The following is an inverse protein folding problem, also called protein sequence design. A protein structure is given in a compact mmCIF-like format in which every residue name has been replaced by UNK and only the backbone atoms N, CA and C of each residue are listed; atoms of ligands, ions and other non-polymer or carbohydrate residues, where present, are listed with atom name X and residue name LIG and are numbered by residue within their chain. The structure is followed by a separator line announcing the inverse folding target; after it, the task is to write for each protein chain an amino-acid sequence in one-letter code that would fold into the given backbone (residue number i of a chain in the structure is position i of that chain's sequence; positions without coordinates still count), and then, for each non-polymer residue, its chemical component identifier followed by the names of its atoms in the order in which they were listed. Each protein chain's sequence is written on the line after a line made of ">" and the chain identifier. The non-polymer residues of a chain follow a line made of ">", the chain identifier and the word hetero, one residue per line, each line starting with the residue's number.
data_IF_694197623478
#
_entry.id   IF_694197623478
#
_cell.length_a   1.000
_cell.length_b   1.000
_cell.length_c   1.000
_cell.angle_alpha   90.00
_cell.angle_beta   90.00
_cell.angle_gamma   90.00
#
_symmetry.space_group_name_H-M   'P 1'
#
loop_
_entity.id
_entity.type
_entity.pdbx_description
1 polymer ?
#
# COMPACT_ATOMS: atom_id res chain seq x y z
N UNK A 1 26.77 -95.32 -47.55
CA UNK A 1 26.52 -96.44 -47.25
C UNK A 1 25.12 -96.04 -45.71
N UNK A 2 23.91 -96.80 -45.83
CA UNK A 2 22.80 -96.34 -45.50
C UNK A 2 22.95 -97.05 -43.87
N UNK A 3 23.53 -96.52 -43.41
CA UNK A 3 23.46 -96.80 -41.84
C UNK A 3 22.29 -97.14 -41.18
N UNK A 4 21.54 -98.59 -41.23
CA UNK A 4 20.31 -98.75 -40.09
C UNK A 4 20.74 -98.63 -38.72
N UNK A 5 19.42 -97.62 -38.35
CA UNK A 5 19.40 -97.68 -37.41
C UNK A 5 18.61 -97.95 -36.11
N UNK A 6 19.54 -98.85 -35.36
CA UNK A 6 18.32 -99.96 -34.16
C UNK A 6 18.04 -99.27 -33.57
N UNK A 7 16.32 -98.89 -33.57
CA UNK A 7 15.47 -97.92 -32.80
C UNK A 7 15.08 -99.00 -31.53
N UNK A 8 15.25 -100.78 -31.88
CA UNK A 8 14.44 -101.13 -30.81
C UNK A 8 15.90 -102.24 -30.32
N UNK A 9 17.49 -101.76 -29.87
CA UNK A 9 18.20 -102.34 -30.48
C UNK A 9 18.52 -104.27 -28.98
N UNK A 10 18.89 -104.81 -29.92
CA UNK A 10 18.88 -106.17 -29.05
C UNK A 10 20.38 -106.50 -28.89
N UNK A 11 20.93 -106.66 -27.66
CA UNK A 11 22.09 -106.82 -27.10
C UNK A 11 23.12 -105.77 -27.11
N UNK A 12 24.25 -105.80 -26.73
CA UNK A 12 25.10 -104.74 -26.14
C UNK A 12 26.02 -103.70 -27.41
N UNK A 13 26.06 -104.56 -28.76
CA UNK A 13 26.41 -103.27 -29.78
C UNK A 13 25.45 -102.94 -30.30
N UNK A 14 24.32 -102.84 -30.50
CA UNK A 14 22.91 -102.33 -30.61
C UNK A 14 22.69 -101.55 -29.73
N UNK A 15 22.84 -102.02 -28.60
CA UNK A 15 22.76 -100.67 -27.52
C UNK A 15 23.54 -99.45 -27.90
N UNK A 16 24.95 -99.79 -27.81
CA UNK A 16 26.11 -99.05 -27.97
C UNK A 16 25.52 -97.98 -29.56
N UNK A 17 25.11 -98.91 -30.54
CA UNK A 17 25.03 -98.42 -31.66
C UNK A 17 23.81 -97.20 -31.54
N UNK A 18 22.92 -97.04 -31.28
CA UNK A 18 21.53 -96.40 -30.60
C UNK A 18 21.89 -95.36 -30.19
N UNK A 19 23.06 -95.72 -28.87
CA UNK A 19 23.92 -94.27 -28.13
C UNK A 19 24.61 -93.18 -28.82
N UNK A 20 25.34 -93.88 -29.48
CA UNK A 20 26.24 -93.31 -30.37
C UNK A 20 25.76 -92.44 -31.23
N UNK A 21 24.67 -92.33 -31.66
CA UNK A 21 24.07 -92.31 -32.86
C UNK A 21 22.93 -90.64 -32.21
N UNK A 22 22.34 -91.26 -31.29
CA UNK A 22 21.69 -90.37 -30.09
C UNK A 22 22.14 -88.93 -29.34
N UNK A 23 23.49 -89.47 -29.00
CA UNK A 23 24.58 -88.50 -28.45
C UNK A 23 24.68 -87.98 -29.47
N UNK A 24 25.45 -88.12 -30.88
CA UNK A 24 25.97 -87.53 -31.86
C UNK A 24 24.90 -86.64 -32.78
N UNK A 25 23.64 -87.43 -33.20
CA UNK A 25 22.62 -86.40 -33.55
C UNK A 25 21.81 -85.39 -32.36
N UNK A 26 21.57 -85.64 -31.30
CA UNK A 26 21.46 -84.65 -30.30
C UNK A 26 22.72 -83.07 -30.48
N UNK A 27 23.99 -83.72 -30.21
CA UNK A 27 24.99 -82.61 -30.27
C UNK A 27 24.94 -81.77 -31.13
N UNK A 28 24.42 -82.24 -32.26
CA UNK A 28 24.40 -80.82 -33.82
C UNK A 28 22.79 -80.68 -33.92
N UNK A 29 22.15 -80.57 -32.84
CA UNK A 29 20.49 -79.69 -32.94
C UNK A 29 21.54 -78.05 -32.81
N UNK A 30 21.17 -77.04 -33.61
CA UNK A 30 20.99 -75.81 -33.38
C UNK A 30 21.15 -75.25 -31.80
N UNK A 31 19.98 -75.61 -31.19
CA UNK A 31 20.08 -75.30 -29.90
C UNK A 31 20.51 -75.95 -28.80
N UNK A 32 21.19 -76.98 -29.03
CA UNK A 32 22.28 -77.79 -28.43
C UNK A 32 23.98 -77.07 -28.81
N UNK A 33 23.99 -76.88 -29.54
CA UNK A 33 24.87 -76.37 -30.65
C UNK A 33 25.53 -74.78 -29.34
N UNK A 34 24.54 -74.13 -29.26
CA UNK A 34 24.64 -72.76 -28.54
C UNK A 34 24.61 -72.89 -27.38
N UNK A 35 23.56 -74.13 -26.75
CA UNK A 35 24.16 -74.32 -25.09
C UNK A 35 25.81 -75.07 -24.69
N UNK A 36 26.21 -75.89 -25.80
CA UNK A 36 27.82 -76.26 -25.30
C UNK A 36 29.02 -75.60 -25.84
N UNK A 37 28.33 -74.25 -26.54
CA UNK A 37 29.49 -73.29 -26.85
C UNK A 37 30.42 -71.90 -25.98
N UNK A 38 29.85 -72.58 -25.10
CA UNK A 38 30.67 -71.90 -23.57
C UNK A 38 31.27 -72.56 -23.15
N UNK A 39 32.45 -72.59 -23.27
CA UNK A 39 33.56 -73.41 -22.76
C UNK A 39 33.74 -74.13 -21.40
N UNK A 40 33.09 -72.94 -20.16
CA UNK A 40 32.79 -73.65 -18.91
C UNK A 40 31.78 -74.62 -19.06
N UNK A 41 30.70 -75.00 -19.60
CA UNK A 41 29.48 -75.29 -19.10
C UNK A 41 29.55 -76.71 -20.42
N UNK A 42 30.01 -76.66 -21.49
CA UNK A 42 30.38 -77.90 -22.37
C UNK A 42 30.38 -78.72 -21.60
N UNK A 43 31.47 -78.93 -20.90
CA UNK A 43 31.48 -80.70 -20.30
C UNK A 43 30.82 -81.22 -19.61
N UNK A 44 30.21 -80.39 -18.67
CA UNK A 44 28.54 -80.60 -18.06
C UNK A 44 27.47 -81.02 -19.16
N UNK A 45 27.16 -80.31 -20.09
CA UNK A 45 26.27 -80.57 -20.74
C UNK A 45 26.91 -81.93 -21.74
N UNK A 46 27.89 -82.24 -22.10
CA UNK A 46 28.35 -83.21 -23.02
C UNK A 46 27.71 -84.13 -21.96
N UNK A 47 28.60 -84.69 -20.74
CA UNK A 47 28.15 -85.75 -19.79
C UNK A 47 26.51 -86.21 -19.60
N UNK A 48 25.89 -84.82 -19.59
CA UNK A 48 24.94 -85.18 -19.39
C UNK A 48 23.53 -85.68 -20.44
N UNK A 49 24.28 -85.34 -21.74
CA UNK A 49 23.56 -85.71 -22.97
C UNK A 49 24.44 -87.14 -22.80
N UNK A 50 25.58 -87.63 -22.85
CA UNK A 50 25.79 -88.69 -22.94
C UNK A 50 25.11 -89.87 -22.44
N UNK A 51 25.17 -89.52 -20.59
CA UNK A 51 24.57 -90.19 -19.94
C UNK A 51 22.63 -90.33 -20.37
N UNK A 52 22.00 -89.52 -21.04
CA UNK A 52 20.83 -89.62 -21.23
C UNK A 52 20.77 -90.47 -22.80
N UNK A 53 21.33 -90.33 -23.29
CA UNK A 53 21.54 -90.89 -24.61
C UNK A 53 21.55 -92.13 -24.41
N UNK A 54 22.55 -92.85 -23.49
CA UNK A 54 22.96 -94.50 -22.98
C UNK A 54 21.92 -94.75 -22.14
N UNK A 55 21.15 -93.92 -21.46
CA UNK A 55 19.85 -94.31 -20.63
C UNK A 55 18.45 -94.59 -21.75
N UNK A 56 18.78 -93.41 -22.44
CA UNK A 56 17.03 -93.98 -23.34
C UNK A 56 17.51 -95.22 -24.60
N UNK A 57 18.76 -95.47 -24.61
CA UNK A 57 19.45 -96.74 -25.97
C UNK A 57 18.78 -97.77 -25.36
N UNK A 58 19.34 -98.33 -23.43
CA UNK A 58 18.94 -99.41 -22.79
C UNK A 58 17.61 -99.64 -22.51
N UNK A 59 16.75 -97.97 -22.37
CA UNK A 59 15.11 -98.09 -22.15
C UNK A 59 14.41 -98.35 -23.50
N UNK A 60 15.06 -98.19 -24.60
CA UNK A 60 14.57 -99.06 -25.82
C UNK A 60 15.08 -100.45 -25.98
N UNK A 61 16.64 -101.05 -25.00
CA UNK A 61 16.41 -102.20 -25.19
C UNK A 61 15.51 -102.93 -24.40
N UNK A 62 14.92 -102.60 -23.38
CA UNK A 62 13.90 -102.92 -22.56
C UNK A 62 14.60 -103.31 -21.11
N UNK A 63 15.64 -102.69 -20.59
CA UNK A 63 16.03 -102.89 -19.54
C UNK A 63 15.26 -101.71 -18.57
N UNK A 64 15.47 -102.35 -17.19
CA UNK A 64 14.64 -101.26 -16.13
C UNK A 64 15.68 -100.46 -15.80
N UNK A 65 15.22 -99.49 -15.05
CA UNK A 65 15.44 -97.97 -14.12
C UNK A 65 16.72 -98.52 -13.61
N UNK A 66 16.90 -99.29 -12.37
CA UNK A 66 17.66 -100.28 -11.81
C UNK A 66 19.02 -100.80 -12.38
N UNK A 67 18.70 -101.48 -13.57
CA UNK A 67 19.93 -101.86 -14.81
C UNK A 67 20.50 -100.73 -15.31
N UNK A 68 19.72 -99.74 -15.82
CA UNK A 68 20.00 -98.83 -16.12
C UNK A 68 21.25 -98.22 -15.64
N UNK A 69 20.88 -97.88 -14.75
CA UNK A 69 21.58 -96.87 -13.44
C UNK A 69 22.83 -98.04 -12.54
N UNK A 70 22.86 -98.84 -12.94
CA UNK A 70 23.80 -99.91 -12.80
C UNK A 70 25.14 -99.97 -13.29
N UNK A 71 24.43 -100.03 -15.18
CA UNK A 71 25.90 -99.72 -16.13
C UNK A 71 26.17 -98.50 -16.48
N UNK A 72 25.12 -97.24 -15.84
CA UNK A 72 25.73 -96.10 -16.43
C UNK A 72 26.65 -95.54 -15.59
N UNK A 73 26.60 -96.24 -14.30
CA UNK A 73 27.53 -95.62 -12.73
C UNK A 73 26.50 -94.14 -12.46
N UNK A 74 25.34 -94.51 -12.33
CA UNK A 74 24.64 -93.07 -11.85
C UNK A 74 23.30 -93.32 -11.01
N UNK A 75 22.51 -92.88 -10.04
CA UNK A 75 21.14 -93.12 -9.41
C UNK A 75 20.60 -93.53 -10.08
N UNK A 76 19.82 -94.05 -9.68
CA UNK A 76 18.42 -94.60 -10.53
C UNK A 76 17.30 -93.09 -10.34
N UNK A 77 17.54 -92.53 -9.75
CA UNK A 77 16.78 -91.60 -9.39
C UNK A 77 17.51 -90.09 -10.88
N UNK A 78 18.42 -90.05 -11.57
CA UNK A 78 19.11 -89.50 -12.04
C UNK A 78 18.83 -90.35 -13.52
N UNK A 79 18.53 -91.32 -13.70
CA UNK A 79 18.36 -92.42 -14.42
C UNK A 79 16.81 -92.11 -14.57
N UNK A 80 16.35 -91.98 -14.06
CA UNK A 80 14.64 -91.71 -13.86
C UNK A 80 14.34 -90.29 -14.67
N UNK A 81 14.91 -89.36 -14.75
CA UNK A 81 15.18 -88.01 -14.76
C UNK A 81 15.43 -87.83 -15.75
N UNK A 82 16.34 -88.72 -16.43
CA UNK A 82 16.54 -88.46 -17.85
C UNK A 82 15.43 -89.40 -18.81
N UNK A 83 15.32 -90.54 -18.37
CA UNK A 83 14.00 -90.80 -18.75
C UNK A 83 12.96 -90.78 -19.06
N UNK A 84 12.02 -89.88 -18.29
CA UNK A 84 11.65 -88.97 -18.39
C UNK A 84 10.94 -87.93 -19.03
N UNK A 85 11.98 -87.50 -19.34
CA UNK A 85 12.74 -86.07 -19.74
C UNK A 85 12.60 -84.87 -18.90
N UNK A 86 12.56 -84.94 -17.58
CA UNK A 86 12.30 -84.01 -16.84
C UNK A 86 13.80 -83.09 -16.64
N UNK A 87 14.81 -83.77 -17.30
CA UNK A 87 16.23 -82.93 -17.26
C UNK A 87 16.21 -82.89 -18.78
N UNK A 88 16.59 -81.40 -18.72
CA UNK A 88 17.13 -81.10 -19.81
C UNK A 88 18.05 -81.78 -21.69
N UNK A 89 18.75 -82.81 -21.19
CA UNK A 89 18.95 -83.34 -21.64
C UNK A 89 18.68 -84.22 -22.37
N UNK A 90 17.84 -85.76 -21.14
CA UNK A 90 16.92 -86.21 -21.15
C UNK A 90 16.04 -86.00 -22.44
N UNK A 91 15.44 -84.43 -22.32
CA UNK A 91 14.09 -84.24 -23.00
C UNK A 91 14.64 -84.15 -24.49
N UNK A 92 15.80 -83.32 -24.40
CA UNK A 92 16.21 -83.09 -25.89
C UNK A 92 17.03 -84.31 -27.23
N UNK A 93 17.23 -85.72 -25.91
CA UNK A 93 18.02 -86.84 -26.43
C UNK A 93 16.62 -87.47 -26.52
N UNK A 94 15.34 -87.43 -26.11
CA UNK A 94 14.25 -88.23 -26.32
C UNK A 94 13.49 -87.43 -27.18
N UNK A 95 13.62 -86.52 -28.08
CA UNK A 95 13.27 -85.51 -28.98
C UNK A 95 13.84 -86.01 -30.10
N UNK A 96 15.36 -85.75 -30.34
CA UNK A 96 15.82 -86.77 -30.89
C UNK A 96 15.93 -88.31 -31.43
N UNK A 97 15.27 -89.20 -31.01
CA UNK A 97 15.05 -89.73 -31.11
C UNK A 97 13.71 -90.34 -31.32
N UNK A 98 12.88 -89.65 -31.42
CA UNK A 98 11.50 -89.40 -32.14
C UNK A 98 11.77 -88.97 -33.39
N UNK A 99 12.36 -87.87 -33.75
CA UNK A 99 12.83 -87.34 -34.90
C UNK A 99 13.39 -88.16 -35.99
N UNK A 100 14.40 -89.50 -35.01
CA UNK A 100 15.26 -90.38 -35.73
C UNK A 100 14.19 -91.44 -36.44
N UNK A 101 13.06 -91.51 -35.79
CA UNK A 101 11.97 -92.56 -35.71
C UNK A 101 11.43 -92.11 -37.12
N UNK A 102 11.01 -90.60 -37.27
CA UNK A 102 10.31 -90.03 -38.15
C UNK A 102 11.00 -90.39 -39.46
N UNK A 103 12.35 -90.66 -39.42
CA UNK A 103 13.43 -90.66 -40.56
C UNK A 103 13.60 -89.24 -41.31
N UNK A 104 13.64 -88.45 -39.85
CA UNK A 104 14.00 -86.68 -40.25
C UNK A 104 15.84 -86.95 -39.77
N UNK A 105 16.11 -87.43 -39.76
CA UNK A 105 17.91 -87.40 -39.69
C UNK A 105 18.78 -87.00 -40.43
N UNK A 106 18.10 -87.13 -41.85
CA UNK A 106 18.55 -86.28 -42.94
C UNK A 106 18.64 -84.55 -42.94
N UNK A 107 17.86 -84.29 -42.02
CA UNK A 107 17.59 -82.92 -42.01
C UNK A 107 19.05 -82.46 -41.13
N UNK A 108 19.33 -83.00 -39.90
CA UNK A 108 20.36 -83.01 -38.81
C UNK A 108 21.57 -83.10 -39.44
N UNK A 109 21.81 -84.33 -40.68
CA UNK A 109 23.39 -84.24 -41.24
C UNK A 109 23.10 -82.74 -42.50
N UNK A 110 22.04 -82.39 -43.20
CA UNK A 110 22.02 -81.29 -43.29
C UNK A 110 22.45 -79.87 -43.03
N UNK A 111 22.08 -80.08 -41.35
CA UNK A 111 22.61 -78.96 -40.67
C UNK A 111 24.22 -79.54 -40.25
N UNK A 112 24.90 -80.34 -40.25
CA UNK A 112 26.33 -80.45 -40.19
C UNK A 112 26.51 -80.42 -41.48
N UNK A 113 26.17 -80.87 -42.74
CA UNK A 113 27.21 -80.26 -43.70
C UNK A 113 27.07 -78.30 -44.26
N UNK A 114 25.96 -77.87 -43.71
CA UNK A 114 25.68 -76.18 -43.46
C UNK A 114 26.64 -75.84 -43.09
N UNK A 115 27.16 -76.15 -41.87
CA UNK A 115 28.17 -75.78 -40.83
C UNK A 115 29.05 -76.10 -41.48
N UNK A 116 29.32 -77.08 -41.59
CA UNK A 116 31.22 -77.59 -42.43
C UNK A 116 31.20 -76.53 -43.32
N UNK A 117 30.74 -76.22 -44.31
CA UNK A 117 30.36 -75.34 -45.69
C UNK A 117 29.84 -73.68 -45.35
N UNK A 118 29.90 -73.66 -44.21
CA UNK A 118 29.84 -71.62 -43.41
C UNK A 118 28.47 -70.79 -44.30
N UNK A 119 27.38 -71.52 -44.62
CA UNK A 119 26.62 -71.10 -45.15
C UNK A 119 25.32 -70.04 -44.11
N UNK A 120 25.75 -70.37 -42.56
CA UNK A 120 24.39 -70.31 -41.80
C UNK A 120 24.47 -68.25 -41.91
N UNK A 121 25.73 -67.99 -42.01
CA UNK A 121 26.31 -66.80 -41.70
C UNK A 121 25.75 -65.82 -42.64
N UNK A 122 25.37 -66.09 -43.83
CA UNK A 122 25.05 -65.25 -45.00
C UNK A 122 23.80 -64.90 -44.95
N UNK A 123 22.70 -65.77 -44.49
CA UNK A 123 21.08 -65.50 -44.80
C UNK A 123 21.16 -64.83 -43.90
N UNK A 124 21.07 -64.83 -42.49
CA UNK A 124 21.07 -64.04 -41.70
C UNK A 124 21.48 -62.54 -41.45
N UNK A 125 22.77 -62.25 -42.25
CA UNK A 125 23.16 -60.96 -42.60
C UNK A 125 22.51 -60.11 -43.57
N UNK A 126 22.30 -61.40 -44.52
CA UNK A 126 21.28 -60.44 -45.59
C UNK A 126 19.71 -60.07 -45.31
N UNK A 127 19.03 -61.04 -43.81
CA UNK A 127 17.69 -60.06 -43.73
C UNK A 127 17.81 -59.00 -42.84
N UNK A 128 18.85 -58.73 -42.03
CA UNK A 128 19.19 -57.97 -41.32
C UNK A 128 19.71 -56.74 -41.88
N UNK A 129 20.19 -56.86 -42.64
CA UNK A 129 20.21 -55.60 -43.69
C UNK A 129 19.27 -54.82 -44.39
N UNK A 130 18.46 -55.93 -44.77
CA UNK A 130 17.11 -55.25 -45.40
C UNK A 130 16.49 -54.33 -44.27
N UNK A 131 16.26 -54.77 -43.01
CA UNK A 131 15.41 -54.48 -42.07
C UNK A 131 16.37 -52.90 -41.73
N UNK A 132 17.59 -52.81 -41.44
CA UNK A 132 18.82 -51.99 -41.68
C UNK A 132 18.27 -50.53 -42.66
N UNK A 133 17.91 -51.06 -44.02
CA UNK A 133 17.83 -50.00 -45.20
C UNK A 133 16.38 -49.72 -45.40
N UNK A 134 15.62 -50.47 -44.12
CA UNK A 134 13.78 -50.04 -45.07
C UNK A 134 14.56 -48.65 -43.26
N UNK A 135 14.55 -49.05 -42.48
CA UNK A 135 14.76 -48.11 -41.10
C UNK A 135 15.44 -46.49 -41.60
N UNK A 136 16.71 -46.99 -42.42
CA UNK A 136 17.52 -45.90 -43.06
C UNK A 136 16.54 -44.75 -43.64
N UNK A 137 15.72 -45.65 -44.67
CA UNK A 137 14.87 -44.80 -45.80
C UNK A 137 13.54 -44.25 -44.83
N UNK A 138 13.23 -44.64 -43.99
CA UNK A 138 12.08 -44.02 -43.05
C UNK A 138 12.54 -43.17 -42.45
N UNK A 139 14.00 -42.91 -41.59
CA UNK A 139 14.60 -42.11 -41.01
C UNK A 139 14.89 -40.89 -41.71
N UNK A 140 15.35 -41.26 -43.40
CA UNK A 140 15.53 -40.30 -44.13
C UNK A 140 14.46 -39.25 -44.45
N UNK A 141 13.14 -39.77 -44.72
CA UNK A 141 12.13 -38.82 -44.83
C UNK A 141 11.44 -38.17 -43.79
N UNK A 142 11.99 -38.96 -42.51
CA UNK A 142 11.31 -38.16 -41.58
C UNK A 142 12.10 -37.00 -41.09
N UNK A 143 13.52 -37.07 -41.44
CA UNK A 143 14.62 -36.00 -41.42
C UNK A 143 14.45 -34.86 -42.59
N UNK A 144 14.21 -35.01 -43.58
CA UNK A 144 13.27 -34.17 -44.73
C UNK A 144 12.05 -33.22 -44.29
N UNK A 145 11.42 -33.82 -43.91
CA UNK A 145 9.94 -33.37 -43.03
C UNK A 145 10.24 -32.48 -42.09
N UNK A 146 11.18 -33.08 -40.89
CA UNK A 146 11.27 -31.92 -40.12
C UNK A 146 12.80 -30.56 -40.51
N UNK A 147 13.42 -30.79 -41.29
CA UNK A 147 14.19 -29.89 -41.78
C UNK A 147 13.16 -28.62 -43.15
N UNK A 148 11.97 -29.44 -43.59
CA UNK A 148 11.28 -28.52 -44.69
C UNK A 148 10.58 -27.42 -43.43
N UNK A 149 10.21 -28.43 -42.23
CA UNK A 149 8.90 -27.60 -40.82
C UNK A 149 10.02 -26.50 -40.39
N UNK A 150 11.47 -26.94 -40.16
CA UNK A 150 12.33 -26.03 -39.67
C UNK A 150 12.59 -24.82 -40.62
N UNK A 151 12.64 -25.31 -42.38
CA UNK A 151 12.71 -23.63 -43.21
C UNK A 151 11.31 -22.69 -43.09
N UNK A 152 10.27 -23.63 -43.46
CA UNK A 152 9.02 -22.89 -43.39
C UNK A 152 8.96 -22.14 -41.77
N UNK A 153 9.11 -22.70 -40.61
CA UNK A 153 9.39 -22.07 -39.49
C UNK A 153 10.07 -21.17 -39.51
N UNK A 154 11.48 -20.91 -39.94
CA UNK A 154 12.53 -19.75 -40.12
C UNK A 154 11.69 -18.70 -40.89
N UNK A 155 11.04 -18.93 -42.29
CA UNK A 155 10.65 -18.27 -42.75
C UNK A 155 9.38 -17.27 -42.29
N UNK A 156 8.94 -18.42 -41.27
CA UNK A 156 7.48 -17.42 -41.10
C UNK A 156 7.82 -16.30 -39.61
N UNK A 157 9.05 -17.10 -38.71
CA UNK A 157 9.37 -15.67 -38.32
C UNK A 157 9.78 -14.46 -39.04
N UNK A 158 9.02 -13.31 -39.06
CA UNK A 158 9.10 -12.47 -39.41
C UNK A 158 10.19 -11.89 -38.73
N UNK A 159 11.09 -11.54 -38.43
CA UNK A 159 12.33 -11.25 -38.06
C UNK A 159 12.69 -9.46 -37.97
N UNK A 160 11.98 -9.19 -39.10
CA UNK A 160 11.74 -7.68 -39.62
C UNK A 160 10.70 -7.02 -38.62
N UNK A 161 9.59 -8.14 -38.27
CA UNK A 161 8.14 -7.69 -37.57
C UNK A 161 8.83 -7.30 -36.13
N UNK A 162 9.73 -8.65 -35.44
CA UNK A 162 10.42 -8.82 -34.33
C UNK A 162 11.56 -7.47 -33.98
N UNK A 163 11.92 -7.09 -35.04
CA UNK A 163 12.82 -5.74 -35.04
C UNK A 163 12.11 -4.79 -34.68
N UNK A 164 11.01 -4.08 -35.81
CA UNK A 164 9.89 -2.97 -35.64
C UNK A 164 9.53 -3.15 -34.29
N UNK A 165 8.86 -4.46 -33.29
CA UNK A 165 8.39 -4.12 -32.10
C UNK A 165 9.39 -3.46 -31.46
N UNK A 166 10.49 -4.09 -31.08
CA UNK A 166 11.49 -3.98 -30.39
C UNK A 166 12.19 -2.36 -30.38
N UNK A 167 12.40 -1.58 -31.55
CA UNK A 167 12.42 -0.61 -31.87
C UNK A 167 11.65 0.39 -30.78
N UNK A 168 10.03 -0.12 -31.19
CA UNK A 168 8.73 0.48 -30.58
C UNK A 168 9.07 0.14 -29.12
N UNK A 169 9.25 -0.39 -28.54
CA UNK A 169 9.63 -0.57 -27.32
C UNK A 169 10.22 0.13 -26.90
N UNK A 170 11.80 0.30 -27.40
CA UNK A 170 12.37 1.36 -27.10
C UNK A 170 12.41 2.54 -27.20
N UNK A 171 11.54 3.22 -28.28
CA UNK A 171 10.94 4.32 -28.31
C UNK A 171 9.89 4.49 -27.23
N UNK A 172 9.00 3.97 -26.88
CA UNK A 172 7.71 3.88 -25.92
C UNK A 172 8.48 3.97 -24.31
N UNK A 173 9.94 3.45 -23.98
CA UNK A 173 10.49 3.43 -23.04
C UNK A 173 11.10 5.25 -22.80
N UNK A 174 11.56 5.16 -23.80
CA UNK A 174 12.48 6.60 -23.66
C UNK A 174 10.78 8.03 -23.62
N UNK A 175 9.41 8.04 -24.15
CA UNK A 175 8.69 8.86 -24.59
C UNK A 175 8.21 7.93 -22.26
N UNK A 176 8.34 6.96 -22.15
CA UNK A 176 7.75 6.96 -20.85
C UNK A 176 8.77 7.40 -19.23
N UNK A 177 9.84 7.68 -20.02
CA UNK A 177 11.16 8.33 -18.95
C UNK A 177 11.16 9.83 -18.72
N UNK A 178 10.60 9.95 -20.29
CA UNK A 178 10.46 11.88 -20.32
C UNK A 178 9.32 12.17 -19.61
N UNK A 179 8.10 11.82 -20.26
CA UNK A 179 6.81 11.93 -19.36
C UNK A 179 6.66 11.72 -17.48
N UNK A 180 7.55 10.53 -17.54
CA UNK A 180 7.89 10.97 -15.47
C UNK A 180 8.73 11.98 -15.19
N UNK A 181 9.85 12.20 -15.67
CA UNK A 181 10.33 13.13 -15.51
C UNK A 181 9.76 14.35 -15.62
N UNK A 182 9.03 14.89 -16.55
CA UNK A 182 8.05 16.14 -16.57
C UNK A 182 7.00 16.26 -15.27
N UNK A 183 6.65 14.67 -15.00
CA UNK A 183 5.34 14.53 -13.72
C UNK A 183 6.29 15.18 -12.97
N UNK A 184 7.35 15.00 -12.42
CA UNK A 184 8.02 14.91 -11.08
C UNK A 184 8.26 16.19 -11.26
N UNK A 185 8.59 17.27 -12.18
CA UNK A 185 8.73 18.52 -12.05
C UNK A 185 7.24 19.25 -11.96
N UNK A 186 6.08 18.99 -12.67
CA UNK A 186 5.11 19.61 -12.30
C UNK A 186 4.30 19.13 -10.89
N UNK A 187 4.58 18.22 -10.41
CA UNK A 187 4.72 17.57 -8.59
C UNK A 187 5.04 18.84 -7.91
N UNK A 188 6.59 19.05 -8.36
CA UNK A 188 7.33 20.02 -7.83
C UNK A 188 6.62 21.50 -7.40
N UNK A 189 6.31 21.81 -8.86
CA UNK A 189 5.63 23.47 -9.32
C UNK A 189 4.01 23.74 -8.56
N UNK A 190 3.70 21.93 -8.39
CA UNK A 190 2.64 22.41 -8.06
C UNK A 190 2.52 22.40 -6.12
N UNK A 191 3.39 21.61 -5.70
CA UNK A 191 4.32 21.96 -3.85
C UNK A 191 4.43 23.41 -3.95
N UNK A 192 5.01 23.92 -4.42
CA UNK A 192 5.44 25.24 -4.46
C UNK A 192 4.27 26.31 -4.69
N UNK A 193 3.39 25.96 -5.69
CA UNK A 193 2.04 26.76 -5.66
C UNK A 193 1.41 26.45 -4.22
N UNK A 194 1.49 25.95 -3.69
CA UNK A 194 0.38 25.04 -2.95
C UNK A 194 1.34 26.20 -1.57
N UNK A 195 2.26 26.04 -1.49
CA UNK A 195 2.77 27.24 -0.16
C UNK A 195 2.61 28.20 -0.34
N UNK A 196 2.78 28.90 -1.58
CA UNK A 196 2.64 30.04 -1.74
C UNK A 196 1.11 30.69 -1.97
N UNK A 197 0.27 30.01 -1.93
CA UNK A 197 -1.27 29.76 -1.98
C UNK A 197 -1.49 30.44 -0.30
N UNK A 198 -0.56 29.23 0.53
CA UNK A 198 -1.06 29.34 1.64
C UNK A 198 -0.38 30.39 2.28
N UNK A 199 0.86 31.11 2.17
CA UNK A 199 1.01 32.15 2.28
C UNK A 199 0.58 33.40 2.21
N UNK A 200 -0.24 33.26 0.64
CA UNK A 200 -1.39 34.25 0.41
C UNK A 200 -2.86 34.48 1.32
N UNK A 201 -2.98 33.14 1.38
CA UNK A 201 -4.20 33.46 2.48
C UNK A 201 -3.99 33.93 3.92
N UNK A 202 -2.78 33.47 4.64
CA UNK A 202 -2.51 34.20 5.80
C UNK A 202 -2.39 35.84 6.00
N UNK A 203 -1.55 36.23 4.44
CA UNK A 203 -1.75 37.97 4.44
C UNK A 203 -3.07 38.13 4.16
N UNK A 204 -4.08 37.79 3.98
CA UNK A 204 -5.56 38.03 3.41
C UNK A 204 -5.72 38.19 4.64
N UNK A 205 -5.79 37.04 5.88
CA UNK A 205 -6.58 37.15 6.89
C UNK A 205 -5.49 38.09 7.89
N UNK A 206 -4.57 38.07 7.89
CA UNK A 206 -4.07 40.00 8.57
C UNK A 206 -4.48 41.00 7.89
N UNK A 207 -4.54 41.29 6.48
CA UNK A 207 -5.43 42.57 6.43
C UNK A 207 -6.68 42.17 6.34
N UNK A 208 -7.76 41.62 6.65
CA UNK A 208 -8.88 41.76 6.56
C UNK A 208 -9.30 42.05 8.38
N UNK A 209 -8.18 41.49 9.31
CA UNK A 209 -7.78 41.89 10.80
C UNK A 209 -7.76 43.57 10.49
N UNK A 210 -6.69 44.19 10.19
CA UNK A 210 -6.54 45.43 9.97
C UNK A 210 -7.42 46.22 9.46
N UNK A 211 -8.29 45.54 8.59
CA UNK A 211 -9.67 46.33 7.70
C UNK A 211 -10.50 46.63 9.22
N UNK A 212 -10.36 45.09 9.78
CA UNK A 212 -11.52 45.69 11.08
C UNK A 212 -11.11 46.50 12.16
N UNK A 213 -9.89 46.79 12.52
CA UNK A 213 -9.21 47.98 13.38
C UNK A 213 -9.52 49.01 12.46
N UNK A 214 -8.93 49.40 11.38
CA UNK A 214 -9.19 51.01 10.57
C UNK A 214 -10.56 51.36 11.16
N UNK A 215 -11.35 49.79 10.51
CA UNK A 215 -13.21 50.63 11.12
C UNK A 215 -13.29 51.24 12.40
N UNK A 216 -12.92 50.70 13.48
CA UNK A 216 -13.06 51.14 14.69
C UNK A 216 -12.47 52.43 14.91
N UNK A 217 -11.32 52.27 14.68
CA UNK A 217 -10.67 53.71 14.38
C UNK A 217 -11.87 55.14 13.75
N UNK A 218 -12.33 54.86 12.76
CA UNK A 218 -13.29 55.31 12.28
C UNK A 218 -14.34 55.67 13.53
N UNK A 219 -14.47 54.96 13.82
CA UNK A 219 -16.11 54.95 15.15
C UNK A 219 -15.52 55.94 15.90
N UNK A 220 -14.28 55.62 16.64
CA UNK A 220 -13.46 56.28 17.98
C UNK A 220 -13.39 57.97 17.02
N UNK A 221 -12.86 58.45 16.20
CA UNK A 221 -12.73 59.42 15.13
C UNK A 221 -14.08 60.17 15.31
N UNK A 222 -15.07 59.89 14.76
CA UNK A 222 -16.20 60.40 14.99
C UNK A 222 -16.80 60.39 16.07
N UNK A 223 -16.52 59.66 17.51
CA UNK A 223 -16.92 59.89 18.56
C UNK A 223 -15.75 61.24 19.39
N UNK A 224 -14.99 61.03 18.79
CA UNK A 224 -14.00 62.16 19.14
C UNK A 224 -14.67 63.72 18.96
N UNK A 225 -14.66 63.81 17.56
CA UNK A 225 -15.52 64.88 16.65
C UNK A 225 -16.86 65.35 17.50
N UNK A 226 -17.35 64.35 17.70
CA UNK A 226 -18.93 64.99 18.73
C UNK A 226 -18.72 65.59 19.86
N UNK A 227 -17.28 64.53 20.75
CA UNK A 227 -16.83 65.33 21.65
C UNK A 227 -16.00 66.64 21.85
N UNK A 228 -15.35 66.76 20.89
CA UNK A 228 -14.62 68.28 20.60
C UNK A 228 -15.83 69.24 20.51
N UNK A 229 -16.61 69.00 19.61
CA UNK A 229 -18.02 69.81 19.55
C UNK A 229 -18.98 70.00 20.69
N UNK A 230 -19.16 69.01 21.51
CA UNK A 230 -20.09 69.29 22.74
C UNK A 230 -18.75 70.24 23.68
N UNK A 231 -17.42 70.13 23.93
CA UNK A 231 -16.78 71.04 24.67
C UNK A 231 -17.03 72.48 23.94
N UNK A 232 -16.38 72.96 22.51
CA UNK A 232 -16.88 73.73 22.30
C UNK A 232 -18.17 74.60 22.59
N UNK A 233 -19.28 73.77 22.85
CA UNK A 233 -20.41 74.45 23.08
C UNK A 233 -20.69 74.72 24.75
N UNK A 234 -19.97 73.80 25.78
CA UNK A 234 -19.67 74.11 26.91
C UNK A 234 -18.72 75.20 27.44
N UNK A 235 -17.62 75.30 26.64
CA UNK A 235 -17.14 76.63 26.77
C UNK A 235 -17.63 78.15 26.04
N UNK A 236 -18.48 77.67 25.11
CA UNK A 236 -19.26 78.78 24.65
C UNK A 236 -20.41 79.53 25.82
N UNK A 237 -21.09 78.32 26.61
CA UNK A 237 -21.64 78.59 27.83
C UNK A 237 -21.21 79.40 28.92
N UNK A 238 -19.81 78.63 29.15
CA UNK A 238 -18.87 79.13 29.91
C UNK A 238 -18.73 80.88 30.37
N UNK A 239 -18.46 80.95 28.99
CA UNK A 239 -18.67 82.09 28.60
C UNK A 239 -19.75 83.35 29.00
N UNK A 240 -20.90 83.13 28.05
CA UNK A 240 -21.77 83.60 28.29
C UNK A 240 -22.08 83.53 29.76
N UNK A 241 -22.06 82.95 30.42
CA UNK A 241 -22.72 83.01 32.17
C UNK A 241 -21.15 83.66 32.53
N UNK A 242 -20.24 83.81 32.57
CA UNK A 242 -18.99 84.80 32.79
C UNK A 242 -19.30 86.30 32.29
N UNK A 243 -20.03 86.41 31.44
CA UNK A 243 -20.51 87.56 30.82
C UNK A 243 -21.22 88.44 32.13
N UNK A 244 -22.49 87.21 32.15
CA UNK A 244 -23.88 87.75 32.90
C UNK A 244 -23.27 87.94 34.32
N UNK A 245 -22.40 87.26 34.73
CA UNK A 245 -22.10 87.31 35.96
C UNK A 245 -21.11 88.67 36.28
N UNK A 246 -20.51 89.41 35.66
CA UNK A 246 -19.76 90.65 34.91
C UNK A 246 -20.81 91.81 35.25
N UNK A 247 -21.91 91.42 34.23
CA UNK A 247 -23.21 92.42 34.68
C UNK A 247 -23.97 92.02 35.58
N UNK A 248 -24.14 91.48 36.05
CA UNK A 248 -24.75 90.76 37.50
C UNK A 248 -23.81 91.95 38.75
N UNK A 249 -22.20 91.96 38.81
CA UNK A 249 -21.53 92.58 39.92
C UNK A 249 -21.43 93.73 39.64
N UNK A 250 -21.53 94.37 38.15
CA UNK A 250 -21.59 96.01 38.05
C UNK A 250 -22.90 96.27 38.64
N UNK A 251 -23.98 95.47 38.42
CA UNK A 251 -25.68 96.32 38.89
C UNK A 251 -25.54 96.12 40.53
N UNK A 252 -25.06 94.77 41.28
CA UNK A 252 -24.42 95.16 42.87
C UNK A 252 -23.77 96.39 42.77
N UNK A 253 -22.39 96.66 42.44
CA UNK A 253 -21.71 97.97 42.62
C UNK A 253 -22.44 98.89 42.34
N UNK A 254 -23.19 99.22 41.34
CA UNK A 254 -24.13 100.55 41.30
C UNK A 254 -25.18 100.52 42.41
N UNK A 255 -25.92 99.61 43.17
CA UNK A 255 -27.01 99.05 44.21
C UNK A 255 -26.38 99.69 45.55
N UNK A 256 -25.10 99.42 45.50
CA UNK A 256 -24.50 99.56 47.06
C UNK A 256 -24.02 101.44 46.89
N UNK A 257 -23.63 101.97 45.88
CA UNK A 257 -23.27 102.99 45.48
C UNK A 257 -24.67 104.13 45.84
N UNK A 258 -25.61 103.92 45.36
CA UNK A 258 -27.26 103.77 45.69
C UNK A 258 -27.56 104.41 46.98
N UNK A 259 -27.37 102.68 47.74
CA UNK A 259 -27.73 102.55 49.08
C UNK A 259 -26.38 103.68 49.86
N UNK A 260 -25.28 103.99 49.61
CA UNK A 260 -24.89 104.63 50.61
C UNK A 260 -24.76 106.02 50.09
N UNK A 261 -25.54 106.44 49.04
CA UNK A 261 -26.25 107.69 48.70
C UNK A 261 -27.54 108.20 49.77
N UNK A 262 -27.82 106.93 49.66
CA UNK A 262 -29.43 107.37 50.46
C UNK A 262 -29.02 107.05 52.23
N UNK A 263 -28.15 106.64 52.49
CA UNK A 263 -27.62 106.57 53.57
C UNK A 263 -26.96 107.85 54.11
N UNK A 264 -25.90 108.89 53.37
CA UNK A 264 -25.38 109.94 53.33
C UNK A 264 -27.22 111.27 54.01
N UNK A 265 -27.77 110.80 52.32
CA UNK A 265 -29.46 111.80 52.47
C UNK A 265 -30.07 112.00 53.90
N UNK A 266 -29.98 110.59 53.93
CA UNK A 266 -31.15 110.24 55.67
C UNK A 266 -30.35 110.45 56.89
N UNK A 267 -29.04 110.68 56.99
CA UNK A 267 -27.98 111.59 58.03
C UNK A 267 -28.29 112.85 58.22
N UNK A 268 -28.07 113.68 56.51
CA UNK A 268 -28.27 115.00 56.62
C UNK A 268 -29.77 115.47 56.86
N UNK A 269 -31.06 114.86 56.31
CA UNK A 269 -32.39 114.97 56.91
C UNK A 269 -32.44 114.65 58.49
N UNK A 270 -32.01 113.63 59.19
CA UNK A 270 -31.63 113.14 60.68
C UNK A 270 -31.36 114.65 61.63
N UNK A 271 -30.11 115.16 60.83
CA UNK A 271 -29.07 116.65 61.59
C UNK A 271 -30.45 117.73 61.13
N UNK A 272 -31.09 117.92 59.97
CA UNK A 272 -32.04 118.73 60.03
C UNK A 272 -33.05 118.66 60.98
N UNK A 273 -33.54 117.79 60.74
CA UNK A 273 -34.64 117.18 61.64
C UNK A 273 -34.02 117.63 63.43
N UNK A 274 -33.07 117.22 63.57
CA UNK A 274 -32.59 117.78 65.09
C UNK A 274 -32.47 119.07 65.11
N UNK A 275 -31.98 120.17 64.35
CA UNK A 275 -32.00 121.18 64.39
C UNK A 275 -33.46 121.85 64.31
N UNK A 276 -34.46 121.49 63.63
CA UNK A 276 -35.37 121.84 63.52
C UNK A 276 -36.08 121.84 65.25
N UNK A 277 -36.23 120.85 65.66
CA UNK A 277 -36.71 120.55 66.89
C UNK A 277 -35.80 121.76 68.19
N UNK A 278 -34.63 121.57 67.66
CA UNK A 278 -33.69 122.58 68.75
C UNK A 278 -34.71 124.16 68.64
N UNK A 279 -34.84 124.12 67.47
CA UNK A 279 -35.02 125.72 66.99
C UNK A 279 -36.85 126.02 67.79
N UNK A 280 -37.41 124.57 67.89
CA UNK A 280 -38.77 124.34 67.96
C UNK A 280 -39.08 124.90 69.41
N UNK A 281 -37.71 123.94 70.56
CA UNK A 281 -37.97 124.31 71.65
C UNK A 281 -37.45 125.24 72.48
N UNK A 282 -36.43 126.14 71.36
CA UNK A 282 -36.14 127.65 71.61
C UNK A 282 -37.54 128.47 71.76
N UNK A 283 -38.08 128.44 70.71
CA UNK A 283 -39.39 129.20 70.35
C UNK A 283 -40.36 128.89 71.36
N UNK A 284 -40.72 127.56 71.80
CA UNK A 284 -41.96 127.44 73.05
C UNK A 284 -40.95 127.88 74.18
N UNK A 285 -39.85 127.92 74.29
CA UNK A 285 -39.17 128.43 75.65
C UNK A 285 -39.66 130.12 75.38
N UNK A 286 -39.22 130.95 74.31
CA UNK A 286 -39.79 132.11 74.11
C UNK A 286 -41.16 132.26 74.44
N UNK A 287 -42.31 131.38 74.00
CA UNK A 287 -43.18 131.44 74.02
C UNK A 287 -43.89 131.97 75.53
N UNK A 288 -43.42 131.24 76.19
CA UNK A 288 -43.44 130.81 77.72
C UNK A 288 -42.77 132.16 78.52
N UNK A 289 -41.64 132.42 77.85
CA UNK A 289 -41.12 134.03 78.49
C UNK A 289 -42.32 134.78 78.03
N UNK A 290 -42.67 135.42 76.90
CA UNK A 290 -43.86 136.13 76.21
C UNK A 290 -45.07 136.15 77.36
N UNK A 291 -45.83 134.72 77.46
CA UNK A 291 -46.57 134.27 78.03
C UNK A 291 -46.65 135.52 79.73
N UNK A 292 -44.96 134.95 80.10
CA UNK A 292 -44.76 135.63 81.35
C UNK A 292 -45.22 137.11 81.19
N UNK A 293 -44.32 137.36 80.58
CA UNK A 293 -44.36 138.86 80.48
C UNK A 293 -45.86 139.42 79.92
N UNK A 294 -46.80 138.73 79.28
CA UNK A 294 -48.12 139.16 79.12
C UNK A 294 -48.79 139.19 80.24
N UNK A 295 -48.93 138.33 81.08
CA UNK A 295 -49.01 137.91 82.64
C UNK A 295 -48.62 139.59 83.88
N UNK A 296 -47.17 139.51 83.36
CA UNK A 296 -46.89 140.88 84.27
C UNK A 296 -47.98 142.12 83.62
N UNK A 297 -47.58 142.09 82.59
CA UNK A 297 -48.12 143.40 81.42
C UNK A 297 -50.15 143.75 82.08
N UNK A 298 -50.47 142.39 82.11
CA UNK A 298 -51.79 142.26 82.87
C UNK A 298 -51.89 143.20 84.14
N UNK A 299 -51.16 142.52 85.01
CA UNK A 299 -50.91 142.56 86.36
C UNK A 299 -50.58 144.28 86.43
N UNK A 300 -49.39 144.80 85.74
CA UNK A 300 -49.21 146.22 85.58
C UNK A 300 -50.66 147.29 85.36
N UNK A 301 -51.36 146.58 84.41
CA UNK A 301 -52.34 147.35 83.86
C UNK A 301 -53.37 147.61 85.25
N UNK A 302 -53.65 146.72 85.71
CA UNK A 302 -54.28 146.51 86.80
C UNK A 302 -53.84 147.09 88.23
N UNK A 303 -52.97 147.34 88.21
CA UNK A 303 -52.02 148.55 88.84
C UNK A 303 -52.63 149.79 88.66
N UNK A 304 -52.37 150.13 87.75
CA UNK A 304 -52.38 151.42 86.87
C UNK A 304 -53.87 151.94 86.66
N UNK A 305 -54.74 151.18 87.16
CA UNK A 305 -56.48 150.61 86.98
C UNK A 305 -56.85 151.61 88.24
N UNK A 306 -55.98 150.94 89.15
CA UNK A 306 -55.99 151.01 90.77
C UNK A 306 -55.27 152.44 91.29
N UNK A 307 -54.48 152.81 90.60
CA UNK A 307 -53.52 154.22 91.10
C UNK A 307 -54.32 155.51 90.30
N UNK A 308 -55.32 154.82 89.04
CA UNK A 308 -56.06 155.75 87.93
C UNK A 308 -57.33 155.92 88.98
N UNK A 309 -58.11 155.06 89.74
CA UNK A 309 -59.62 155.30 90.78
C UNK A 309 -58.80 155.58 91.84
N UNK A 310 -57.56 155.28 92.47
CA UNK A 310 -57.04 156.52 94.11
C UNK A 310 -56.61 157.96 93.39
N UNK A 311 -56.19 158.65 92.23
CA UNK A 311 -56.08 159.23 91.77
C UNK A 311 -57.48 160.03 91.72
N UNK A 312 -58.21 159.21 91.30
CA UNK A 312 -59.93 160.08 91.21
C UNK A 312 -60.17 159.90 92.61
N UNK A 313 -60.44 159.69 93.27
CA UNK A 313 -60.55 159.67 95.32
C UNK A 313 -59.76 161.04 95.26
N UNK A 314 -58.67 161.35 95.03
CA UNK A 314 -58.14 162.42 95.65
C UNK A 314 -58.17 163.72 95.20
N UNK A 315 -58.82 163.70 93.79
CA UNK A 315 -59.45 164.79 93.21
C UNK A 315 -60.62 164.87 93.25
N UNK A 316 -61.94 164.46 94.66
CA UNK A 316 -62.76 164.97 95.36
C UNK A 316 -62.52 164.96 96.91
#
# INVERSE_FOLDING_TARGET
>A
MTVEIPLNPVGRQEIHQLESILLFATLFRPEVIELIKDPAERLTWVDSLAVAAGAIAREKAGMTTSEIARELGRTEQTIRKHLKGESKAGQLVRETYELIKQGKLDELIKTIEMIEKGGLKEVIAKEEYEKLMQEYEKLKIEYEKVREELEKMKQTVDLESLEKAREEIERLKKELETTKAELEKVRKEKKELEKELAEAKVKIMELQSKKSEEAKIKELEEKLKAKEEEIKRLEGLVDEITREKMELEKKVEEFEGLADEWRKEKEELERKVNELLKENNELKQRIEELETYKIRFESLRDKIEKIKIELEKLLE
#
